data_IF_021785801445
#
_entry.id   IF_021785801445
#
_cell.length_a   1.000
_cell.length_b   1.000
_cell.length_c   1.000
_cell.angle_alpha   90.00
_cell.angle_beta   90.00
_cell.angle_gamma   90.00
#
_symmetry.space_group_name_H-M   'P 1'
#
loop_
_entity.id
_entity.type
_entity.pdbx_description
1 polymer ?
#
# COMPACT_ATOMS: atom_id res chain seq x y z
N UNK A 1 -4.28 -43.69 -35.06
CA UNK A 1 -4.74 -42.65 -34.75
C UNK A 1 -5.21 -42.32 -33.39
N UNK A 2 -4.35 -41.94 -32.37
CA UNK A 2 -5.18 -41.44 -31.31
C UNK A 2 -5.41 -40.00 -31.02
N UNK A 3 -6.62 -39.83 -30.50
CA UNK A 3 -7.38 -38.81 -30.18
C UNK A 3 -6.71 -38.39 -28.83
N UNK A 4 -6.46 -37.45 -28.95
CA UNK A 4 -5.96 -36.82 -27.88
C UNK A 4 -7.28 -36.09 -26.98
N UNK A 5 -7.48 -36.52 -25.60
CA UNK A 5 -8.63 -36.49 -24.72
C UNK A 5 -8.39 -34.85 -24.55
N UNK A 6 -9.89 -34.14 -24.79
CA UNK A 6 -9.24 -33.07 -24.31
C UNK A 6 -8.90 -32.29 -22.84
N UNK A 7 -8.17 -31.99 -22.85
CA UNK A 7 -7.20 -31.03 -21.31
C UNK A 7 -8.58 -30.61 -20.62
N UNK A 8 -8.90 -31.32 -19.43
CA UNK A 8 -9.73 -30.76 -18.12
C UNK A 8 -9.54 -29.34 -18.03
N UNK A 9 -10.45 -27.93 -18.33
CA UNK A 9 -10.42 -26.89 -17.86
C UNK A 9 -9.64 -26.82 -16.21
N UNK A 10 -8.72 -26.04 -15.76
CA UNK A 10 -8.27 -25.83 -14.71
C UNK A 10 -9.14 -25.29 -13.94
N UNK A 11 -9.80 -25.33 -12.82
CA UNK A 11 -10.63 -24.64 -12.21
C UNK A 11 -9.57 -23.04 -11.51
N UNK A 12 -11.10 -22.04 -12.73
CA UNK A 12 -10.31 -20.94 -12.23
C UNK A 12 -10.08 -20.38 -10.72
N UNK A 13 -8.82 -20.10 -10.33
CA UNK A 13 -8.81 -20.32 -9.20
C UNK A 13 -8.98 -19.03 -8.56
N UNK A 14 -10.54 -18.53 -7.70
CA UNK A 14 -11.36 -17.96 -7.51
C UNK A 14 -10.01 -17.13 -6.64
N UNK A 15 -10.37 -15.78 -6.78
CA UNK A 15 -9.24 -14.72 -5.95
C UNK A 15 -9.67 -14.61 -4.63
N UNK A 16 -8.64 -14.17 -3.73
CA UNK A 16 -9.44 -13.75 -2.24
C UNK A 16 -8.63 -12.46 -2.04
N UNK A 17 -9.74 -12.15 -1.66
CA UNK A 17 -9.98 -10.72 -0.67
C UNK A 17 -9.81 -10.60 0.77
N UNK A 18 -9.03 -9.65 1.13
CA UNK A 18 -9.28 -8.55 2.85
C UNK A 18 -9.99 -7.43 2.67
N UNK A 19 -11.10 -8.34 3.07
CA UNK A 19 -12.13 -7.01 3.34
C UNK A 19 -11.78 -6.16 5.02
N UNK A 20 -11.39 -4.92 4.69
CA UNK A 20 -10.95 -3.91 5.75
C UNK A 20 -11.99 -2.38 5.65
N UNK A 21 -11.90 -2.01 7.21
CA UNK A 21 -12.54 -0.56 7.69
C UNK A 21 -11.28 0.17 7.59
N UNK A 22 -11.68 1.76 6.87
CA UNK A 22 -11.25 3.26 6.71
C UNK A 22 -12.54 3.77 7.38
N UNK A 23 -12.35 4.49 8.43
CA UNK A 23 -13.55 5.43 8.96
C UNK A 23 -14.59 4.36 8.80
N UNK A 24 -15.49 3.26 9.64
CA UNK A 24 -16.68 2.77 9.18
C UNK A 24 -16.79 2.14 8.01
N UNK A 25 -16.14 2.56 6.59
CA UNK A 25 -15.98 2.62 5.36
C UNK A 25 -15.26 1.17 5.67
N UNK A 26 -16.36 0.08 4.21
CA UNK A 26 -15.87 -1.35 3.72
C UNK A 26 -14.90 -0.76 2.46
N UNK A 27 -13.80 -1.59 2.24
CA UNK A 27 -12.87 -1.36 1.19
C UNK A 27 -12.54 -2.85 1.20
N UNK A 28 -12.14 -3.38 0.07
CA UNK A 28 -11.37 -4.74 -0.22
C UNK A 28 -9.85 -4.54 -0.59
N UNK A 29 -9.27 -5.54 -0.98
CA UNK A 29 -7.98 -5.43 -1.71
C UNK A 29 -7.97 -6.81 -1.97
N UNK A 30 -7.29 -7.38 -2.89
CA UNK A 30 -6.15 -9.15 -3.37
C UNK A 30 -5.35 -8.86 -2.44
N UNK A 31 -5.54 -10.40 -1.77
CA UNK A 31 -4.53 -10.87 -0.84
C UNK A 31 -3.65 -11.37 -0.89
N UNK A 32 -3.21 -11.69 -2.63
CA UNK A 32 -2.39 -11.39 -3.18
C UNK A 32 -1.50 -10.45 -3.52
N UNK A 33 -2.11 -9.46 -3.24
CA UNK A 33 -1.22 -7.58 -2.99
C UNK A 33 -0.77 -7.21 -1.58
N UNK A 34 -1.00 -8.12 -1.17
CA UNK A 34 -0.53 -8.17 0.31
C UNK A 34 0.64 -8.93 0.80
N UNK A 35 1.73 -8.05 1.24
CA UNK A 35 2.80 -9.01 1.71
C UNK A 35 2.50 -9.71 3.05
N UNK A 36 2.31 -8.73 3.98
CA UNK A 36 2.40 -8.77 5.56
C UNK A 36 1.10 -7.55 5.67
N UNK A 37 0.52 -8.37 7.40
CA UNK A 37 -0.32 -7.32 8.05
C UNK A 37 0.23 -6.61 9.24
N UNK A 38 0.21 -5.88 9.53
CA UNK A 38 1.55 -5.72 11.08
C UNK A 38 0.63 -4.05 11.99
N UNK A 39 0.67 -4.88 13.06
CA UNK A 39 0.40 -3.27 14.24
C UNK A 39 0.84 -1.95 13.60
N UNK A 40 0.04 -0.87 13.76
CA UNK A 40 0.76 0.60 13.26
C UNK A 40 1.78 0.75 14.48
N UNK A 41 1.93 0.32 15.69
CA UNK A 41 2.77 -0.08 16.57
C UNK A 41 3.84 -0.38 16.70
N UNK A 42 3.93 -1.33 15.46
CA UNK A 42 5.23 -1.66 15.02
C UNK A 42 6.52 -1.04 13.91
N UNK A 43 6.03 0.03 13.84
CA UNK A 43 6.93 0.89 13.16
C UNK A 43 6.88 2.08 14.04
N UNK A 44 6.43 2.18 15.13
CA UNK A 44 6.67 3.40 16.14
C UNK A 44 8.33 3.81 16.20
N UNK A 45 9.05 2.85 16.11
CA UNK A 45 10.37 2.95 16.32
C UNK A 45 11.38 2.85 15.53
N UNK A 46 11.00 2.50 14.41
CA UNK A 46 11.16 2.31 12.96
C UNK A 46 11.20 3.14 11.94
N UNK A 47 9.85 3.79 11.64
CA UNK A 47 9.49 4.92 11.05
C UNK A 47 10.24 6.50 11.74
N UNK A 48 10.43 7.05 10.66
CA UNK A 48 10.96 8.41 10.24
C UNK A 48 9.14 9.21 9.89
N UNK A 49 9.73 10.40 10.01
CA UNK A 49 8.43 11.58 10.20
C UNK A 49 8.83 12.23 8.66
N UNK A 50 7.90 12.56 7.29
CA UNK A 50 8.25 13.10 6.35
C UNK A 50 7.51 14.08 6.38
N UNK A 51 7.44 15.08 5.61
CA UNK A 51 6.48 16.08 5.00
C UNK A 51 6.71 16.25 3.23
N UNK A 52 6.00 15.83 2.81
CA UNK A 52 6.23 16.49 1.46
C UNK A 52 5.41 17.36 0.86
N UNK A 53 5.33 18.74 0.26
CA UNK A 53 3.69 19.62 0.02
C UNK A 53 3.50 18.91 -0.75
N UNK A 54 1.91 19.03 -0.45
CA UNK A 54 0.79 18.69 -1.47
C UNK A 54 0.49 17.34 -0.87
N UNK A 55 1.58 16.10 -0.23
CA UNK A 55 1.35 14.73 0.30
C UNK A 55 0.87 14.50 1.56
N UNK A 56 -0.29 15.52 1.62
CA UNK A 56 -0.60 14.83 3.66
C UNK A 56 -1.14 13.26 3.67
N UNK A 57 -1.29 12.36 2.80
CA UNK A 57 -1.74 11.12 2.93
C UNK A 57 0.14 10.73 3.38
N UNK A 58 0.71 11.31 3.04
CA UNK A 58 2.17 10.08 3.20
C UNK A 58 2.93 10.91 4.85
N UNK A 59 2.82 10.38 5.73
CA UNK A 59 3.56 11.01 6.81
C UNK A 59 4.88 10.52 7.23
N UNK A 60 5.12 9.06 7.01
CA UNK A 60 6.04 8.04 7.71
C UNK A 60 6.72 7.53 6.13
N UNK A 61 7.88 7.16 6.76
CA UNK A 61 8.52 6.72 6.08
C UNK A 61 9.16 5.12 6.86
N UNK A 62 9.53 4.06 6.17
CA UNK A 62 10.24 3.21 7.35
C UNK A 62 11.50 2.47 5.95
N UNK A 63 12.33 2.49 6.69
CA UNK A 63 13.56 2.32 5.70
C UNK A 63 13.85 0.62 6.02
N UNK A 64 13.92 -0.41 4.71
CA UNK A 64 13.85 -1.58 5.24
C UNK A 64 15.13 -1.71 3.83
N UNK A 65 16.04 -1.68 4.18
CA UNK A 65 17.66 -2.21 3.55
C UNK A 65 17.77 -0.93 2.53
N UNK A 66 17.93 -1.16 1.22
CA UNK A 66 17.65 -0.25 0.18
C UNK A 66 16.53 0.16 0.02
N UNK A 67 15.39 -0.17 0.53
CA UNK A 67 14.26 0.15 0.55
C UNK A 67 13.54 1.60 1.15
N UNK A 68 12.65 2.38 0.20
CA UNK A 68 12.02 3.24 1.40
C UNK A 68 10.10 2.88 1.35
N UNK A 69 9.89 2.35 1.94
CA UNK A 69 8.89 2.12 2.55
C UNK A 69 7.72 3.19 3.39
N UNK A 70 6.68 3.67 2.29
CA UNK A 70 6.12 4.92 2.31
C UNK A 70 4.68 4.63 2.74
N UNK A 71 4.35 5.04 3.96
CA UNK A 71 2.92 4.78 4.77
C UNK A 71 2.04 5.95 4.77
N UNK A 72 1.05 5.13 3.80
CA UNK A 72 -0.06 6.16 3.29
C UNK A 72 -0.96 6.00 4.18
N UNK A 73 -1.76 7.29 4.72
CA UNK A 73 -3.16 6.94 5.52
C UNK A 73 -4.16 6.89 5.00
N UNK A 74 -5.05 5.59 4.69
CA UNK A 74 -5.64 5.08 3.88
C UNK A 74 -7.39 6.27 4.19
N UNK A 75 -7.09 7.09 5.70
CA UNK A 75 -8.51 7.98 5.57
C UNK A 75 -7.90 9.25 4.47
N UNK A 76 -6.94 9.57 4.77
CA UNK A 76 -6.75 10.77 4.22
C UNK A 76 -6.43 10.59 2.35
N UNK A 77 -6.20 9.41 1.91
CA UNK A 77 -6.21 9.17 0.90
C UNK A 77 -7.42 9.38 -0.07
N UNK A 78 -8.27 8.81 0.43
CA UNK A 78 -9.72 8.27 0.40
C UNK A 78 -10.83 9.34 1.00
N UNK A 79 -9.90 10.60 0.99
CA UNK A 79 -11.03 11.73 1.73
C UNK A 79 -12.22 11.57 2.95
N UNK A 80 -11.83 10.96 3.71
CA UNK A 80 -12.58 10.21 4.69
C UNK A 80 -12.28 11.47 5.95
N UNK A 81 -13.22 11.50 7.25
CA UNK A 81 -12.39 11.89 8.41
C UNK A 81 -11.25 11.33 9.05
N UNK A 82 -10.40 12.07 9.35
CA UNK A 82 -8.64 11.43 9.74
C UNK A 82 -9.47 10.38 11.08
N UNK A 83 -8.29 9.69 10.56
CA UNK A 83 -8.28 8.73 11.91
C UNK A 83 -6.63 7.52 12.03
N UNK A 84 -6.01 7.20 13.21
CA UNK A 84 -5.13 6.88 13.46
C UNK A 84 -4.37 6.01 13.04
N UNK A 85 -5.59 4.64 12.53
CA UNK A 85 -5.09 3.41 12.13
C UNK A 85 -4.74 2.85 13.14
N UNK A 86 -4.55 1.42 13.20
CA UNK A 86 -4.37 0.71 13.90
C UNK A 86 -3.54 -0.54 13.52
N UNK A 87 -3.74 -0.53 11.63
CA UNK A 87 -3.02 -2.13 11.13
C UNK A 87 -2.43 -1.55 9.70
N UNK A 88 -1.32 -1.75 9.08
CA UNK A 88 -0.79 -0.97 8.40
C UNK A 88 -0.36 -2.70 7.14
N UNK A 89 -0.94 -2.64 6.09
CA UNK A 89 -1.14 -3.73 4.93
C UNK A 89 0.37 -3.19 4.12
N UNK A 90 1.48 -3.77 4.08
CA UNK A 90 2.81 -3.47 3.46
C UNK A 90 2.05 -4.68 1.76
N UNK A 91 2.33 -3.40 1.03
CA UNK A 91 1.76 -4.04 -0.49
C UNK A 91 3.16 -4.43 -0.98
N UNK A 92 2.51 -5.55 -1.80
CA UNK A 92 4.13 -6.21 -3.21
C UNK A 92 3.82 -5.71 -4.19
N UNK A 93 5.11 -5.80 -4.76
CA UNK A 93 5.57 -4.87 -5.60
C UNK A 93 5.39 -3.37 -5.85
N UNK A 94 5.09 -2.62 -4.84
CA UNK A 94 4.85 -1.32 -4.66
C UNK A 94 6.14 -0.67 -3.46
N UNK A 95 6.20 0.65 -3.23
CA UNK A 95 6.66 0.87 -2.05
C UNK A 95 6.12 1.99 -1.10
N UNK A 96 4.44 1.10 -0.92
CA UNK A 96 3.52 1.33 -0.11
C UNK A 96 3.10 0.35 0.92
N UNK A 97 2.86 1.22 2.15
CA UNK A 97 2.09 0.44 3.29
C UNK A 97 1.17 1.45 3.24
N UNK A 98 -0.58 0.65 3.63
CA UNK A 98 -1.50 1.36 4.08
C UNK A 98 -1.96 0.73 5.39
N UNK A 99 -2.23 2.55 6.00
CA UNK A 99 -2.51 2.36 6.92
C UNK A 99 -4.32 2.25 7.32
N UNK A 100 -4.91 1.46 7.74
CA UNK A 100 -6.62 1.33 7.62
C UNK A 100 -6.27 0.68 9.31
N UNK A 101 -7.72 0.58 9.68
CA UNK A 101 -8.76 0.42 11.12
C UNK A 101 -8.75 -0.75 11.53
N UNK A 102 -8.89 -1.52 10.75
CA UNK A 102 -9.01 -2.95 11.30
C UNK A 102 -9.42 -3.71 9.77
N UNK A 103 -9.21 -5.09 9.62
CA UNK A 103 -9.76 -6.63 9.26
C UNK A 103 -11.04 -6.39 9.43
N UNK A 104 -12.04 -6.38 8.61
CA UNK A 104 -13.41 -7.28 9.00
C UNK A 104 -13.46 -8.54 8.67
N UNK A 105 -12.97 -9.20 7.32
CA UNK A 105 -12.86 -10.75 6.97
C UNK A 105 -11.79 -10.57 5.97
N UNK A 106 -11.15 -12.15 5.65
CA UNK A 106 -10.58 -12.88 4.13
C UNK A 106 -12.46 -13.77 3.76
N UNK A 107 -12.21 -13.53 2.35
CA UNK A 107 -13.23 -13.78 1.38
C UNK A 107 -12.70 -14.12 0.07
N UNK A 108 -13.75 -14.98 -0.43
CA UNK A 108 -13.50 -15.28 -1.66
C UNK A 108 -14.13 -14.27 -2.95
N UNK A 109 -13.74 -13.37 -3.67
CA UNK A 109 -13.89 -12.33 -4.28
C UNK A 109 -14.81 -12.86 -5.53
N UNK A 110 -16.31 -12.70 -5.48
CA UNK A 110 -17.83 -13.59 -6.15
C UNK A 110 -17.34 -13.07 -7.68
N UNK A 111 -17.81 -11.52 -7.93
CA UNK A 111 -17.55 -10.73 -9.10
C UNK A 111 -16.97 -9.09 -9.00
N UNK A 112 -15.86 -9.13 -9.99
CA UNK A 112 -15.31 -7.86 -9.88
C UNK A 112 -16.54 -6.98 -11.08
N UNK A 113 -17.08 -6.01 -11.01
CA UNK A 113 -17.65 -5.26 -11.29
C UNK A 113 -16.52 -3.85 -11.94
N UNK A 114 -16.78 -3.66 -13.50
CA UNK A 114 -16.48 -1.82 -13.55
C UNK A 114 -17.27 -1.10 -12.42
N UNK A 115 -16.22 -0.23 -12.86
CA UNK A 115 -16.32 1.52 -11.78
C UNK A 115 -17.82 2.14 -12.71
N UNK A 116 -18.88 2.65 -12.37
CA UNK A 116 -20.03 3.29 -12.72
C UNK A 116 -19.25 4.80 -13.43
N UNK A 117 -19.93 5.20 -14.13
CA UNK A 117 -19.18 6.36 -15.46
C UNK A 117 -18.91 7.69 -14.19
N UNK A 118 -19.80 7.66 -13.08
CA UNK A 118 -19.67 8.46 -12.09
C UNK A 118 -18.36 9.12 -11.20
N UNK A 119 -17.58 7.81 -11.65
CA UNK A 119 -16.50 8.20 -10.66
C UNK A 119 -15.18 9.20 -11.71
N UNK A 120 -15.03 9.72 -10.88
CA UNK A 120 -13.95 10.81 -11.47
C UNK A 120 -12.47 10.24 -12.23
N UNK A 121 -11.68 10.58 -12.61
CA UNK A 121 -10.65 9.82 -13.66
C UNK A 121 -9.55 10.08 -12.10
N UNK A 122 -9.42 10.70 -11.21
CA UNK A 122 -8.53 10.17 -10.28
C UNK A 122 -9.34 9.05 -9.42
N UNK A 123 -10.14 9.04 -9.49
CA UNK A 123 -10.59 8.16 -8.56
C UNK A 123 -10.86 6.50 -8.55
N UNK A 124 -10.58 6.74 -10.13
CA UNK A 124 -10.93 5.13 -11.02
C UNK A 124 -8.88 4.69 -10.98
N UNK A 125 -8.38 5.48 -10.69
CA UNK A 125 -6.44 5.48 -10.53
C UNK A 125 -6.69 4.46 -9.04
N UNK A 126 -7.64 4.60 -8.16
CA UNK A 126 -7.54 4.03 -6.57
C UNK A 126 -8.43 2.89 -6.68
N UNK A 127 -8.94 2.30 -7.52
CA UNK A 127 -10.07 1.05 -7.13
C UNK A 127 -9.98 0.42 -9.22
N UNK A 128 -9.92 -0.86 -8.89
CA UNK A 128 -9.99 -2.14 -9.80
C UNK A 128 -11.57 -2.23 -9.83
N UNK A 129 -12.10 -2.03 -9.27
CA UNK A 129 -13.46 -1.98 -9.94
C UNK A 129 -14.83 -2.75 -8.55
N UNK A 130 -15.83 -2.55 -8.37
CA UNK A 130 -16.62 -3.05 -7.14
C UNK A 130 -16.81 -4.77 -7.30
N UNK A 131 -17.13 -4.77 -5.68
CA UNK A 131 -17.45 -6.07 -5.59
C UNK A 131 -18.58 -6.48 -4.67
N UNK A 132 -19.75 -7.26 -4.53
CA UNK A 132 -20.30 -7.94 -3.47
C UNK A 132 -20.00 -8.94 -2.01
N UNK A 133 -20.07 -8.49 -1.15
CA UNK A 133 -19.66 -8.84 -0.10
C UNK A 133 -21.06 -9.14 0.98
N UNK A 134 -22.06 -10.01 1.45
CA UNK A 134 -22.84 -10.04 2.20
C UNK A 134 -23.91 -8.73 1.74
N UNK A 135 -24.69 -9.06 0.84
CA UNK A 135 -25.43 -8.37 0.07
C UNK A 135 -24.89 -6.34 -0.05
N UNK A 136 -23.67 -5.99 0.48
CA UNK A 136 -23.08 -5.13 0.41
C UNK A 136 -22.02 -4.97 -0.93
N UNK A 137 -22.07 -3.65 -1.56
CA UNK A 137 -21.02 -3.57 -2.69
C UNK A 137 -20.24 -2.71 -2.42
N UNK A 138 -18.77 -3.13 -2.70
CA UNK A 138 -17.71 -2.60 -1.99
C UNK A 138 -16.51 -2.41 -2.80
N UNK A 139 -15.71 -1.50 -2.91
CA UNK A 139 -14.56 -0.88 -3.73
C UNK A 139 -13.56 -2.17 -3.34
N UNK A 140 -13.15 -2.46 -4.38
CA UNK A 140 -11.79 -2.74 -4.46
C UNK A 140 -10.87 -1.98 -4.99
N UNK A 141 -9.33 -2.01 -3.77
CA UNK A 141 -8.63 -1.04 -4.10
C UNK A 141 -7.86 -1.38 -4.97
N UNK A 142 -6.81 -0.42 -5.88
CA UNK A 142 -5.73 -0.66 -6.21
C UNK A 142 -4.54 -0.77 -6.39
N UNK A 143 -3.82 -1.35 -5.65
CA UNK A 143 -2.49 -1.08 -4.71
C UNK A 143 -1.61 -0.21 -5.56
N UNK A 144 -1.24 -0.12 -6.65
CA UNK A 144 -0.80 0.72 -7.77
C UNK A 144 -1.35 2.19 -7.51
N UNK A 145 -2.45 2.56 -7.28
CA UNK A 145 -3.33 3.86 -7.07
C UNK A 145 -2.84 4.32 -6.16
N UNK A 146 -2.08 4.43 -4.99
CA UNK A 146 -1.91 4.85 -3.75
C UNK A 146 -1.31 5.75 -4.05
N UNK A 147 0.32 5.96 -4.76
CA UNK A 147 1.03 6.32 -5.03
C UNK A 147 1.71 6.20 -6.56
N UNK A 148 1.44 7.81 -7.02
CA UNK A 148 2.17 7.77 -8.45
C UNK A 148 2.93 7.59 -8.51
N UNK A 149 3.64 7.47 -9.84
CA UNK A 149 5.60 7.94 -9.79
C UNK A 149 5.96 9.60 -9.77
N UNK A 150 4.81 10.33 -9.78
CA UNK A 150 5.14 11.35 -9.26
C UNK A 150 5.26 12.00 -8.05
N UNK A 151 4.51 11.46 -7.39
CA UNK A 151 4.20 11.50 -5.86
C UNK A 151 5.52 10.83 -5.21
N UNK A 152 5.54 9.41 -5.71
CA UNK A 152 7.31 8.42 -5.29
C UNK A 152 8.05 9.57 -5.44
N UNK A 153 8.64 10.40 -6.74
CA UNK A 153 9.89 11.42 -7.04
C UNK A 153 9.71 12.20 -6.16
N UNK A 154 8.76 13.08 -6.07
CA UNK A 154 8.09 14.23 -4.48
C UNK A 154 8.78 13.72 -3.07
N UNK A 155 8.00 12.28 -2.80
CA UNK A 155 8.62 11.54 -1.64
C UNK A 155 10.07 11.47 -1.68
N UNK A 156 10.76 10.55 -2.78
CA UNK A 156 12.49 10.76 -2.64
C UNK A 156 12.73 11.95 -2.29
N UNK A 157 12.62 12.93 -2.75
CA UNK A 157 13.26 14.15 -3.01
C UNK A 157 13.41 14.86 -1.57
N UNK A 158 12.07 14.77 -0.65
CA UNK A 158 12.17 15.06 0.86
C UNK A 158 12.50 13.72 1.71
N UNK A 159 13.15 12.58 1.25
CA UNK A 159 13.85 12.32 1.96
C UNK A 159 14.82 12.28 3.00
N UNK A 160 15.07 11.96 4.48
CA UNK A 160 16.40 12.70 5.16
C UNK A 160 17.49 11.74 4.47
N UNK A 161 18.45 11.94 4.78
CA UNK A 161 20.01 11.70 4.68
C UNK A 161 19.63 10.04 5.29
N UNK A 162 20.09 8.81 4.58
CA UNK A 162 20.94 7.85 5.62
C UNK A 162 21.15 8.39 7.04
N UNK A 163 21.14 7.92 8.05
CA UNK A 163 21.64 8.60 9.43
C UNK A 163 22.88 7.40 9.17
N UNK A 164 23.80 8.24 9.50
CA UNK A 164 25.81 7.35 9.59
C UNK A 164 25.80 6.97 8.73
N UNK A 165 26.65 7.14 7.42
CA UNK A 165 28.10 7.28 6.89
C UNK A 165 28.44 8.46 7.78
N UNK A 166 29.46 7.95 9.09
CA UNK A 166 29.99 8.72 9.67
C UNK A 166 31.57 9.11 8.41
N UNK A 167 31.81 9.87 7.83
CA UNK A 167 32.97 10.18 7.24
C UNK A 167 34.12 10.08 8.27
N UNK A 168 34.62 8.87 8.73
CA UNK A 168 36.19 8.46 8.95
C UNK A 168 36.86 9.66 8.23
N UNK A 169 37.11 10.65 9.37
CA UNK A 169 37.97 11.85 8.77
C UNK A 169 39.31 11.59 9.11
N UNK A 170 40.28 11.24 8.36
CA UNK A 170 41.53 10.99 7.93
C UNK A 170 42.21 11.96 8.23
N UNK A 171 42.65 11.92 9.55
CA UNK A 171 43.14 13.07 9.95
C UNK A 171 45.20 12.39 9.94
N UNK A 172 45.06 12.91 8.18
CA UNK A 172 46.60 12.41 8.17
C UNK A 172 47.76 13.12 8.75
N UNK A 173 48.21 12.50 9.69
CA UNK A 173 49.50 12.64 10.68
C UNK A 173 50.68 13.21 9.85
N UNK A 174 50.98 14.43 9.54
CA UNK A 174 52.32 14.79 8.68
C UNK A 174 53.35 14.66 10.33
N UNK A 175 54.06 13.80 10.26
CA UNK A 175 55.26 13.70 10.86
C UNK A 175 56.89 14.74 10.27
N UNK A 176 55.94 15.65 10.69
CA UNK A 176 57.73 16.40 10.47
C UNK A 176 59.24 15.88 11.46
N UNK A 177 60.13 15.60 10.39
CA UNK A 177 61.13 15.47 11.20
C UNK A 177 62.74 15.63 10.09
#
# INVERSE_FOLDING_TARGET
MRVAAPAKPSPARTEQIIVFRICGELFAVSSASVQEVRSSDSFSGSSTEISAPGLRKVRHVVRRGDRSLFIVSGALHFDLPPSPGTLVFVLRKTRTALLVDGIEKMTAMSRLQALPKSFCHEERLWYRGLTTVDQTVIPVVNPEGFLSPEELALLDAFMPPPAGRDVENTEGTVSDS
#
